data_IF_448333232910
#
_entry.id   IF_448333232910
#
_cell.length_a   1.000
_cell.length_b   1.000
_cell.length_c   1.000
_cell.angle_alpha   90.00
_cell.angle_beta   90.00
_cell.angle_gamma   90.00
#
_symmetry.space_group_name_H-M   'P 1'
#
loop_
_entity.id
_entity.type
_entity.pdbx_description
1 polymer ?
#
# COMPACT_ATOMS: atom_id res chain seq x y z
N UNK A 1 -23.68 29.85 20.14
CA UNK A 1 -21.90 30.13 20.99
C UNK A 1 -20.92 29.17 21.27
N UNK A 2 -20.87 28.08 20.31
CA UNK A 2 -20.28 26.71 20.23
C UNK A 2 -19.20 26.75 18.60
N UNK A 3 -19.62 27.64 17.91
CA UNK A 3 -19.13 27.40 16.44
C UNK A 3 -17.66 28.08 16.43
N UNK A 4 -17.31 28.21 17.78
CA UNK A 4 -15.84 29.07 17.77
C UNK A 4 -14.91 28.24 18.55
N UNK A 5 -15.20 26.53 19.20
CA UNK A 5 -14.47 25.99 19.40
C UNK A 5 -13.54 25.31 18.35
N UNK A 6 -13.90 25.24 17.43
CA UNK A 6 -13.34 24.57 16.19
C UNK A 6 -12.50 25.50 14.97
N UNK A 7 -13.25 26.89 15.20
CA UNK A 7 -12.68 27.84 14.65
C UNK A 7 -11.33 28.50 15.25
N UNK A 8 -11.31 28.15 16.38
CA UNK A 8 -10.66 28.74 17.51
C UNK A 8 -9.11 28.38 17.37
N UNK A 9 -9.71 26.61 17.13
CA UNK A 9 -7.89 25.30 17.03
C UNK A 9 -7.33 25.29 15.60
N UNK A 10 -7.75 26.38 14.51
CA UNK A 10 -7.42 26.65 13.22
C UNK A 10 -6.62 27.76 13.52
N UNK A 11 -7.01 28.57 14.77
CA UNK A 11 -6.72 30.80 14.69
C UNK A 11 -5.01 30.66 15.85
N UNK A 12 -5.02 29.62 16.38
CA UNK A 12 -3.72 30.09 17.29
C UNK A 12 -2.61 28.59 17.45
N UNK A 13 -2.39 28.60 16.47
CA UNK A 13 -0.93 27.87 16.39
C UNK A 13 0.12 28.93 16.28
N UNK A 14 0.98 29.40 16.92
CA UNK A 14 1.75 30.46 17.16
C UNK A 14 2.50 30.38 15.77
N UNK A 15 2.89 31.42 14.68
CA UNK A 15 4.14 31.45 14.14
C UNK A 15 4.77 31.59 14.89
N UNK A 16 5.43 30.17 15.26
CA UNK A 16 6.95 30.26 15.88
C UNK A 16 8.15 29.16 14.72
N UNK A 17 8.64 28.95 14.50
CA UNK A 17 9.66 28.28 13.24
C UNK A 17 9.60 27.03 14.24
N UNK A 18 9.03 26.37 13.71
CA UNK A 18 8.71 24.67 13.85
C UNK A 18 10.54 24.15 13.31
N UNK A 19 11.23 23.94 14.05
CA UNK A 19 12.79 22.94 13.59
C UNK A 19 11.77 21.83 12.64
N UNK A 20 12.23 21.87 11.62
CA UNK A 20 11.76 20.28 11.02
C UNK A 20 11.80 19.09 11.87
N UNK A 21 10.71 19.31 12.98
CA UNK A 21 9.93 18.02 13.46
C UNK A 21 9.29 17.57 11.98
N UNK A 22 9.49 15.97 11.39
CA UNK A 22 9.04 15.66 10.62
C UNK A 22 6.74 15.45 11.20
N UNK A 23 6.25 16.03 10.11
CA UNK A 23 5.19 15.95 10.20
C UNK A 23 4.85 14.62 10.26
N UNK A 24 4.22 13.52 11.11
CA UNK A 24 4.14 12.17 11.10
C UNK A 24 2.94 11.39 10.48
N UNK A 25 2.61 12.68 10.12
CA UNK A 25 0.89 12.63 9.06
C UNK A 25 1.38 12.32 7.37
N UNK A 26 2.27 13.15 7.29
CA UNK A 26 3.38 13.19 5.71
C UNK A 26 3.72 11.78 5.49
N UNK A 27 4.21 11.66 6.60
CA UNK A 27 5.18 10.12 5.68
C UNK A 27 4.22 8.88 6.35
N UNK A 28 2.74 9.03 6.44
CA UNK A 28 1.40 8.24 6.55
C UNK A 28 0.84 8.63 5.79
N UNK A 29 1.00 9.40 5.11
CA UNK A 29 0.23 9.97 3.79
C UNK A 29 1.07 9.20 2.65
N UNK A 30 2.17 10.04 2.24
CA UNK A 30 3.19 8.83 1.58
C UNK A 30 3.14 7.87 1.38
N UNK A 31 3.12 7.40 2.38
CA UNK A 31 3.12 5.69 2.85
C UNK A 31 1.42 4.95 2.15
N UNK A 32 0.48 5.55 2.36
CA UNK A 32 -0.83 4.93 2.02
C UNK A 32 -0.92 5.60 0.70
N UNK A 33 0.25 6.24 0.14
CA UNK A 33 -0.18 6.45 -1.54
C UNK A 33 0.25 5.46 -2.00
N UNK A 34 1.15 4.80 -1.70
CA UNK A 34 1.92 3.50 -2.62
C UNK A 34 0.64 2.56 -2.88
N UNK A 35 -0.30 2.16 -1.47
CA UNK A 35 -1.35 1.08 -1.40
C UNK A 35 -2.46 1.67 -2.26
N UNK A 36 -2.90 2.66 -2.39
CA UNK A 36 -3.92 3.34 -2.96
C UNK A 36 -3.39 3.34 -4.84
N UNK A 37 -2.25 3.84 -4.50
CA UNK A 37 -1.57 3.26 -6.37
C UNK A 37 -1.78 1.90 -6.83
N UNK A 38 -1.37 1.11 -5.72
CA UNK A 38 -1.18 -0.28 -5.93
C UNK A 38 -2.42 -1.12 -6.10
N UNK A 39 -3.59 -0.63 -5.31
CA UNK A 39 -4.97 -1.05 -5.44
C UNK A 39 -5.71 -0.43 -6.60
N UNK A 40 -5.12 0.71 -7.27
CA UNK A 40 -5.86 1.40 -8.36
C UNK A 40 -5.37 0.36 -9.73
N UNK A 41 -4.06 0.28 -9.44
CA UNK A 41 -3.11 -0.83 -10.53
C UNK A 41 -3.71 -1.88 -10.82
N UNK A 42 -4.23 -3.05 -9.34
CA UNK A 42 -4.94 -4.21 -9.73
C UNK A 42 -6.06 -4.26 -10.34
N UNK A 43 -6.52 -2.91 -9.93
CA UNK A 43 -8.31 -2.90 -10.14
C UNK A 43 -7.99 -2.76 -11.88
N UNK A 44 -7.35 -1.62 -12.42
CA UNK A 44 -7.07 -1.95 -14.29
C UNK A 44 -6.45 -2.80 -14.72
N UNK A 45 -5.63 -2.98 -13.57
CA UNK A 45 -5.11 -4.78 -14.24
C UNK A 45 -6.07 -5.91 -14.22
N UNK A 46 -7.11 -5.91 -13.63
CA UNK A 46 -8.00 -7.14 -14.04
C UNK A 46 -9.18 -6.74 -14.95
N UNK A 47 -9.38 -5.48 -15.06
CA UNK A 47 -10.04 -5.22 -16.58
C UNK A 47 -9.50 -4.76 -17.87
N UNK A 48 -8.30 -4.83 -17.78
CA UNK A 48 -7.69 -5.25 -19.09
C UNK A 48 -7.42 -5.54 -19.48
N UNK A 49 -7.34 -5.57 -20.94
CA UNK A 49 -7.25 -6.85 -22.10
C UNK A 49 -5.75 -7.65 -21.76
N UNK A 50 -5.37 -8.62 -22.64
CA UNK A 50 -4.35 -8.99 -22.65
C UNK A 50 -3.39 -8.46 -23.18
N UNK A 51 -3.30 -8.08 -24.22
CA UNK A 51 -2.63 -6.88 -24.86
C UNK A 51 -2.33 -5.57 -24.04
N UNK A 52 -3.00 -5.19 -23.55
CA UNK A 52 -2.36 -4.24 -22.70
C UNK A 52 -1.95 -4.29 -21.90
N UNK A 53 -2.04 -5.77 -20.91
CA UNK A 53 -0.99 -6.30 -20.08
C UNK A 53 0.01 -6.54 -20.41
N UNK A 54 0.37 -7.55 -21.28
CA UNK A 54 1.71 -7.45 -22.05
C UNK A 54 2.53 -6.22 -22.45
N UNK A 55 1.64 -5.31 -22.60
CA UNK A 55 2.76 -4.01 -22.73
C UNK A 55 3.01 -3.62 -21.74
N UNK A 56 2.32 -3.36 -20.33
CA UNK A 56 2.58 -3.38 -19.46
C UNK A 56 4.25 -4.62 -19.23
N UNK A 57 3.67 -5.69 -18.99
CA UNK A 57 5.34 -6.83 -19.09
C UNK A 57 5.88 -6.43 -20.12
N UNK A 58 6.22 -6.18 -21.18
CA UNK A 58 7.42 -5.60 -21.80
C UNK A 58 7.96 -4.88 -21.13
N UNK A 59 7.42 -3.54 -20.87
CA UNK A 59 7.79 -2.22 -20.43
C UNK A 59 8.31 -2.82 -18.79
N UNK A 60 7.83 -3.86 -18.08
CA UNK A 60 8.87 -3.83 -16.99
C UNK A 60 9.63 -4.65 -16.92
N UNK A 61 9.85 -5.50 -17.88
CA UNK A 61 11.03 -6.61 -18.80
C UNK A 61 12.07 -5.25 -19.06
N UNK A 62 11.87 -4.62 -20.19
CA UNK A 62 13.34 -3.44 -20.44
C UNK A 62 13.47 -2.42 -18.90
N UNK A 63 13.01 -2.29 -18.07
CA UNK A 63 13.40 -1.72 -16.90
C UNK A 63 14.11 -2.33 -16.21
N UNK A 64 13.61 -3.56 -15.75
CA UNK A 64 14.51 -4.62 -14.76
C UNK A 64 15.91 -4.19 -14.95
N UNK A 65 15.90 -4.07 -13.72
CA UNK A 65 17.86 -4.12 -13.34
C UNK A 65 18.45 -5.59 -12.84
N UNK A 66 19.32 -5.52 -13.37
CA UNK A 66 19.65 -6.92 -12.65
C UNK A 66 20.44 -7.30 -11.09
N UNK A 67 19.49 -8.05 -10.89
CA UNK A 67 19.64 -8.37 -9.42
C UNK A 67 18.39 -7.92 -8.62
N UNK A 68 17.15 -7.22 -9.27
CA UNK A 68 16.01 -7.32 -8.74
C UNK A 68 15.23 -8.49 -8.16
N UNK A 69 14.60 -8.27 -6.78
CA UNK A 69 13.66 -9.75 -6.36
C UNK A 69 12.56 -9.81 -7.49
N UNK A 70 12.16 -11.10 -7.32
CA UNK A 70 10.83 -11.39 -8.00
C UNK A 70 9.85 -10.57 -7.67
N UNK A 71 9.60 -10.37 -6.20
CA UNK A 71 8.21 -9.56 -5.91
C UNK A 71 8.81 -8.63 -5.07
N UNK A 72 9.36 -7.39 -5.48
CA UNK A 72 9.20 -6.06 -5.21
C UNK A 72 8.74 -5.11 -5.05
N UNK A 73 8.42 -4.04 -4.44
CA UNK A 73 7.61 -3.20 -3.77
C UNK A 73 8.20 -1.95 -4.87
N UNK A 74 7.09 -1.56 -6.04
CA UNK A 74 7.65 -0.95 -7.07
C UNK A 74 7.19 0.64 -6.44
N UNK A 75 8.13 1.47 -7.12
CA UNK A 75 8.06 2.63 -6.56
C UNK A 75 6.64 3.37 -7.30
N UNK A 76 6.11 4.20 -6.67
CA UNK A 76 4.79 5.14 -7.15
C UNK A 76 4.64 5.64 -8.22
N UNK A 77 6.18 5.90 -8.93
CA UNK A 77 6.09 6.19 -9.84
C UNK A 77 5.62 4.77 -11.30
N UNK A 78 6.32 3.83 -11.02
CA UNK A 78 6.08 2.58 -12.11
C UNK A 78 4.64 2.40 -11.52
N UNK A 79 4.36 2.34 -10.64
CA UNK A 79 2.94 2.15 -10.58
C UNK A 79 1.45 2.90 -10.99
N UNK A 80 1.81 4.20 -11.17
CA UNK A 80 1.67 5.46 -11.92
C UNK A 80 1.58 5.08 -13.50
N UNK A 81 2.86 5.03 -13.77
CA UNK A 81 3.17 4.71 -15.09
C UNK A 81 2.46 3.55 -16.13
N UNK A 82 2.58 2.16 -15.00
CA UNK A 82 1.67 1.06 -15.51
C UNK A 82 0.08 0.96 -15.32
N UNK A 83 -0.66 1.30 -15.12
CA UNK A 83 -1.52 2.15 -14.69
C UNK A 83 -2.38 2.98 -16.23
N UNK A 84 -1.36 3.99 -15.91
CA UNK A 84 -1.37 4.48 -17.76
C UNK A 84 -1.41 3.80 -18.83
N UNK A 85 -0.53 3.12 -19.04
CA UNK A 85 -0.53 2.11 -20.10
C UNK A 85 -1.64 0.84 -20.21
N UNK A 86 -2.42 0.53 -19.15
CA UNK A 86 -3.28 0.21 -19.03
C UNK A 86 -4.87 0.48 -19.47
N UNK A 87 -4.86 2.03 -19.93
CA UNK A 87 -5.78 2.49 -19.50
C UNK A 87 -6.26 2.64 -21.61
N UNK A 88 -5.48 2.17 -22.07
CA UNK A 88 -5.49 2.13 -24.01
C UNK A 88 -4.43 2.82 -24.62
N UNK A 89 -3.77 3.96 -23.34
CA UNK A 89 -2.88 5.17 -24.40
C UNK A 89 -1.60 4.68 -24.65
N UNK A 90 -1.17 4.15 -25.57
CA UNK A 90 0.07 3.37 -26.28
C UNK A 90 0.88 4.30 -26.17
N UNK A 91 0.62 5.18 -27.42
CA UNK A 91 1.07 6.36 -27.05
C UNK A 91 1.63 7.54 -26.29
N UNK A 92 0.37 7.47 -25.06
CA UNK A 92 0.75 8.81 -24.03
C UNK A 92 1.58 8.18 -22.91
N UNK A 93 1.91 7.00 -22.52
CA UNK A 93 2.98 6.64 -21.78
C UNK A 93 4.51 7.10 -22.34
N UNK A 94 4.84 6.97 -23.65
CA UNK A 94 5.99 7.90 -23.97
C UNK A 94 6.19 9.38 -24.40
N UNK A 95 4.79 9.22 -24.88
CA UNK A 95 4.57 10.85 -25.64
C UNK A 95 3.75 11.57 -23.60
N UNK A 96 3.77 11.22 -22.57
CA UNK A 96 3.07 11.68 -21.34
C UNK A 96 3.70 13.11 -21.53
N UNK A 97 3.34 14.00 -21.91
CA UNK A 97 3.78 14.83 -21.39
C UNK A 97 4.88 15.02 -20.50
N UNK A 98 5.73 16.28 -20.03
CA UNK A 98 6.48 16.21 -18.92
C UNK A 98 5.74 17.06 -18.42
N UNK A 99 5.06 17.68 -18.71
CA UNK A 99 3.36 18.36 -17.51
C UNK A 99 2.53 17.31 -16.64
N UNK A 100 2.05 16.01 -18.02
CA UNK A 100 1.75 15.52 -17.03
C UNK A 100 2.21 14.47 -16.28
N UNK A 101 3.90 13.90 -16.47
CA UNK A 101 4.45 13.35 -15.83
C UNK A 101 4.90 14.37 -14.49
N UNK A 102 4.94 15.45 -14.65
CA UNK A 102 5.50 16.31 -13.65
C UNK A 102 3.77 16.29 -12.62
N UNK A 103 2.72 16.61 -13.08
CA UNK A 103 1.55 16.62 -12.54
C UNK A 103 0.86 15.22 -11.81
N UNK A 104 1.28 14.44 -12.46
CA UNK A 104 1.31 12.72 -11.72
C UNK A 104 2.29 12.29 -10.81
N UNK A 105 3.06 13.23 -10.64
CA UNK A 105 4.16 13.00 -9.30
C UNK A 105 3.98 13.97 -8.11
N UNK A 106 2.83 14.99 -8.32
CA UNK A 106 2.41 15.68 -7.14
C UNK A 106 1.09 14.66 -6.89
N UNK A 107 1.01 14.62 -5.20
CA UNK A 107 0.34 13.98 -4.63
C UNK A 107 -1.01 14.92 -3.34
N UNK A 108 -2.02 14.72 -3.11
CA UNK A 108 -2.81 15.67 -3.23
C UNK A 108 -3.20 15.27 -1.25
N UNK A 109 -3.45 16.13 -0.66
CA UNK A 109 -3.32 15.43 0.55
C UNK A 109 -4.71 16.43 0.77
N UNK A 110 -5.59 16.07 0.99
CA UNK A 110 -7.22 17.05 1.55
C UNK A 110 -7.29 17.42 2.66
N UNK A 111 -7.90 18.42 3.61
CA UNK A 111 -8.40 18.61 4.73
C UNK A 111 -9.28 19.15 4.41
N UNK A 112 -9.71 19.10 5.41
CA UNK A 112 -10.98 17.86 5.27
C UNK A 112 -10.90 17.04 4.12
N UNK A 113 -10.52 15.70 5.04
CA UNK A 113 -10.61 14.73 3.58
C UNK A 113 -12.10 14.34 2.99
N UNK A 114 -13.11 15.46 3.14
CA UNK A 114 -14.10 15.09 2.99
C UNK A 114 -15.01 16.44 3.35
N UNK A 115 -16.31 16.60 2.92
CA UNK A 115 -16.80 18.01 2.87
C UNK A 115 -18.49 17.35 2.84
N UNK A 116 -19.03 18.27 3.45
CA UNK A 116 -20.46 18.42 3.19
C UNK A 116 -21.30 18.70 1.76
N UNK A 117 -22.05 17.66 1.20
CA UNK A 117 -22.82 18.25 -0.07
C UNK A 117 -23.76 18.96 0.56
N UNK A 118 -23.82 19.74 -0.06
CA UNK A 118 -24.65 21.24 -0.37
C UNK A 118 -25.24 21.78 -1.46
N UNK A 119 -26.00 22.25 -1.71
CA UNK A 119 -26.61 22.97 -2.71
C UNK A 119 -26.22 24.15 -2.62
N UNK A 120 -25.66 24.81 -2.02
CA UNK A 120 -25.34 26.55 -2.06
C UNK A 120 -23.78 26.74 -2.44
N UNK A 121 -23.86 28.28 -3.25
CA UNK A 121 -22.93 28.46 -3.62
C UNK A 121 -21.40 28.48 -3.65
N UNK A 122 -21.31 28.38 -1.93
CA UNK A 122 -20.08 28.38 -1.33
C UNK A 122 -20.30 26.75 -0.54
N UNK A 123 -19.56 26.13 -0.71
CA UNK A 123 -19.04 24.54 0.01
C UNK A 123 -18.03 24.86 1.28
N UNK A 124 -18.06 24.10 1.71
CA UNK A 124 -17.00 24.13 2.90
C UNK A 124 -15.52 24.80 2.68
N UNK A 125 -14.79 25.14 3.44
CA UNK A 125 -13.26 25.62 2.91
C UNK A 125 -12.50 23.99 3.39
N UNK A 126 -11.28 24.41 2.42
CA UNK A 126 -10.63 22.93 2.25
C UNK A 126 -9.45 23.65 2.00
N UNK A 127 -8.53 22.91 2.80
CA UNK A 127 -7.05 22.99 2.17
C UNK A 127 -6.51 21.90 2.08
N UNK A 128 -5.89 21.75 1.21
CA UNK A 128 -4.97 20.89 -0.25
C UNK A 128 -3.54 20.93 0.13
N UNK A 129 -2.52 20.45 0.77
CA UNK A 129 -1.56 19.99 0.92
C UNK A 129 -0.81 18.92 -0.66
N UNK A 130 -0.14 19.77 -1.64
CA UNK A 130 0.40 19.38 -2.35
C UNK A 130 1.71 19.10 -2.51
N UNK A 131 2.18 17.59 -2.31
CA UNK A 131 2.95 17.05 -1.50
C UNK A 131 3.56 15.95 -2.89
N UNK A 132 5.10 16.53 -3.26
CA UNK A 132 5.77 16.27 -4.17
C UNK A 132 6.37 14.46 -4.28
N UNK A 133 6.24 13.93 -4.49
CA UNK A 133 6.25 12.20 -4.10
C UNK A 133 7.37 11.55 -4.91
N UNK A 134 7.44 12.36 -6.08
CA UNK A 134 8.57 11.73 -7.26
C UNK A 134 9.27 13.06 -8.14
N UNK A 135 8.71 14.41 -7.73
CA UNK A 135 8.98 15.53 -8.69
C UNK A 135 10.61 15.78 -8.81
N UNK A 136 11.35 15.58 -8.19
CA UNK A 136 12.87 15.65 -7.91
C UNK A 136 13.10 14.92 -9.12
N UNK A 137 12.78 13.87 -10.10
CA UNK A 137 12.92 12.86 -11.13
C UNK A 137 12.96 14.10 -12.68
N UNK A 138 11.82 14.86 -12.35
CA UNK A 138 11.79 15.81 -13.79
C UNK A 138 12.41 17.33 -13.30
N UNK A 139 12.78 17.77 -11.83
CA UNK A 139 13.69 19.09 -11.58
C UNK A 139 14.96 19.75 -12.80
N UNK A 140 15.32 19.14 -13.34
CA UNK A 140 16.22 19.34 -14.92
C UNK A 140 15.38 20.01 -15.57
N UNK A 141 14.04 19.30 -15.98
CA UNK A 141 12.82 20.00 -16.99
C UNK A 141 11.85 21.08 -16.48
N UNK A 142 11.90 21.39 -15.31
CA UNK A 142 11.04 22.74 -14.97
C UNK A 142 11.04 23.39 -15.13
N UNK A 143 10.22 24.53 -15.99
CA UNK A 143 10.49 25.99 -15.96
C UNK A 143 10.98 26.58 -14.65
N UNK A 144 11.15 27.78 -14.23
CA UNK A 144 10.94 28.72 -13.06
C UNK A 144 9.76 28.65 -12.31
N UNK A 145 8.84 29.00 -13.23
CA UNK A 145 7.19 28.85 -13.11
C UNK A 145 6.35 28.19 -13.50
N UNK A 146 5.61 27.46 -13.23
CA UNK A 146 4.38 26.46 -13.80
C UNK A 146 2.85 26.90 -13.25
N UNK A 147 2.09 27.13 -14.06
CA UNK A 147 0.72 27.34 -13.82
C UNK A 147 0.24 26.12 -13.13
N UNK A 148 -0.64 25.76 -11.59
CA UNK A 148 -1.17 24.38 -10.84
C UNK A 148 -2.57 24.78 -11.07
N UNK A 149 -3.32 24.31 -11.89
CA UNK A 149 -4.46 24.43 -11.46
C UNK A 149 -5.51 22.86 -10.78
N UNK A 150 -6.59 23.25 -9.87
CA UNK A 150 -7.05 22.57 -9.39
C UNK A 150 -8.37 22.05 -10.07
N UNK A 151 -8.94 20.97 -10.42
CA UNK A 151 -10.10 20.19 -11.39
C UNK A 151 -10.84 19.60 -10.15
N UNK A 152 -11.77 19.97 -10.05
CA UNK A 152 -12.95 18.65 -9.14
C UNK A 152 -14.09 18.46 -10.31
N UNK A 153 -14.16 17.19 -10.19
CA UNK A 153 -14.47 16.31 -11.19
C UNK A 153 -15.89 15.69 -10.35
N UNK A 154 -17.46 15.60 -10.91
CA UNK A 154 -18.14 15.13 -9.81
C UNK A 154 -18.68 13.84 -10.32
N UNK A 155 -18.85 13.48 -9.44
CA UNK A 155 -19.92 12.18 -9.65
C UNK A 155 -20.50 11.83 -11.13
N UNK A 156 -20.73 12.82 -11.43
CA UNK A 156 -21.91 12.49 -12.68
C UNK A 156 -20.57 12.99 -14.68
N UNK A 157 -19.05 13.24 -13.86
CA UNK A 157 -18.57 14.03 -14.78
C UNK A 157 -17.97 15.12 -15.33
N UNK A 158 -18.57 15.88 -14.42
CA UNK A 158 -18.34 17.70 -14.95
C UNK A 158 -17.27 17.71 -14.04
N UNK A 159 -16.85 19.07 -14.85
CA UNK A 159 -15.34 19.61 -14.59
C UNK A 159 -16.22 20.60 -13.91
N UNK A 160 -15.04 20.68 -12.83
CA UNK A 160 -15.15 22.65 -11.88
C UNK A 160 -13.72 22.79 -11.30
N UNK A 161 -13.06 23.98 -12.35
CA UNK A 161 -12.44 25.14 -12.32
C UNK A 161 -12.30 25.33 -10.29
N UNK A 162 -11.52 24.82 -9.60
CA UNK A 162 -11.03 25.00 -8.06
C UNK A 162 -10.72 26.09 -7.67
N UNK A 163 -9.53 25.90 -8.14
CA UNK A 163 -8.53 27.02 -7.86
C UNK A 163 -7.54 27.24 -9.31
N UNK A 164 -6.76 27.84 -9.73
CA UNK A 164 -5.53 28.26 -10.34
C UNK A 164 -4.25 29.44 -9.70
N UNK A 165 -3.25 28.56 -9.39
CA UNK A 165 -2.27 29.78 -9.01
C UNK A 165 -1.11 29.28 -9.63
N UNK A 166 0.01 30.42 -10.20
CA UNK A 166 1.47 30.30 -10.42
C UNK A 166 2.09 29.65 -9.38
N UNK A 167 3.29 28.72 -9.45
CA UNK A 167 3.84 27.80 -8.41
C UNK A 167 5.26 28.23 -9.09
N UNK A 168 6.08 28.32 -7.84
CA UNK A 168 7.62 28.55 -8.10
C UNK A 168 7.85 27.00 -7.93
N UNK A 169 9.22 26.79 -9.04
CA UNK A 169 9.51 25.13 -9.10
C UNK A 169 10.53 24.65 -7.56
N UNK A 170 10.74 25.74 -6.82
CA UNK A 170 11.20 25.78 -5.62
C UNK A 170 10.36 24.86 -4.35
N UNK A 171 8.97 25.08 -5.02
CA UNK A 171 7.70 24.90 -3.99
C UNK A 171 7.52 23.11 -4.42
N UNK A 172 7.82 22.46 -5.71
CA UNK A 172 7.88 21.36 -6.03
C UNK A 172 8.85 20.51 -5.54
N UNK A 173 9.24 20.36 -4.38
CA UNK A 173 9.83 19.41 -3.29
C UNK A 173 9.55 19.72 -2.05
N UNK A 174 10.00 18.70 -1.13
CA UNK A 174 9.50 18.69 0.45
C UNK A 174 9.73 19.86 1.24
N UNK A 175 8.57 19.98 2.05
CA UNK A 175 7.93 19.76 2.29
C UNK A 175 6.47 19.82 1.46
N UNK A 176 6.61 20.16 0.11
CA UNK A 176 5.14 20.68 -0.47
C UNK A 176 4.78 22.05 0.01
N UNK A 177 3.85 22.38 -0.53
CA UNK A 177 2.59 23.58 -0.15
C UNK A 177 1.38 23.22 0.04
N UNK A 178 0.44 24.09 0.31
CA UNK A 178 -1.23 24.39 0.77
C UNK A 178 -1.34 25.58 -0.62
N UNK A 179 -2.81 24.61 -0.69
CA UNK A 179 -3.74 25.53 -1.59
C UNK A 179 -5.15 25.67 -1.01
N UNK A 180 -5.58 26.77 -0.93
CA UNK A 180 -6.60 27.06 -0.21
C UNK A 180 -8.06 27.08 -1.16
N UNK A 181 -8.91 26.43 -0.93
CA UNK A 181 -10.44 26.73 -1.86
C UNK A 181 -11.78 26.19 -0.90
N UNK A 182 -12.85 26.22 -1.85
CA UNK A 182 -14.05 25.69 -1.36
C UNK A 182 -14.44 24.53 -2.10
N UNK A 183 -14.75 23.39 -1.48
CA UNK A 183 -15.55 22.40 -1.58
C UNK A 183 -16.84 23.09 -2.73
N UNK A 184 -16.90 22.46 -4.42
CA UNK A 184 -18.16 23.18 -4.96
C UNK A 184 -19.42 22.51 -4.46
N UNK A 185 -20.41 23.65 -4.91
CA UNK A 185 -22.00 23.08 -4.43
C UNK A 185 -22.03 21.71 -5.14
N UNK A 186 -22.61 20.94 -4.51
CA UNK A 186 -22.42 19.61 -4.50
C UNK A 186 -23.67 18.12 -4.02
N UNK A 187 -23.13 17.67 -4.81
CA UNK A 187 -24.40 15.96 -4.50
C UNK A 187 -23.85 15.22 -3.68
N UNK A 188 -24.03 14.53 -2.86
CA UNK A 188 -23.14 13.45 -2.27
C UNK A 188 -22.95 12.21 -3.01
N UNK A 189 -21.54 12.15 -2.91
CA UNK A 189 -21.14 11.05 -3.80
C UNK A 189 -19.93 11.45 -3.97
N UNK A 190 -18.99 10.57 -4.16
CA UNK A 190 -17.66 10.29 -4.53
C UNK A 190 -17.27 11.63 -5.71
N UNK A 191 -16.46 12.50 -5.16
CA UNK A 191 -15.91 13.49 -6.35
C UNK A 191 -13.84 13.41 -6.74
N UNK A 192 -13.83 13.78 -7.88
CA UNK A 192 -11.94 13.55 -7.70
C UNK A 192 -11.71 14.52 -7.92
N UNK A 193 -10.13 15.43 -7.01
CA UNK A 193 -9.94 16.06 -7.33
C UNK A 193 -8.39 15.81 -8.42
N UNK A 194 -8.42 16.91 -9.11
CA UNK A 194 -7.34 16.50 -10.03
C UNK A 194 -6.44 17.54 -10.38
N UNK A 195 -4.84 17.44 -9.91
CA UNK A 195 -3.98 18.33 -10.17
C UNK A 195 -3.57 18.77 -11.98
N UNK A 196 -3.70 19.98 -12.10
CA UNK A 196 -3.62 20.04 -13.69
C UNK A 196 -2.14 21.22 -14.04
N UNK A 197 -0.78 20.78 -14.43
CA UNK A 197 -0.07 21.60 -14.63
C UNK A 197 0.16 22.28 -15.96
N UNK A 198 0.00 23.67 -16.28
CA UNK A 198 0.84 23.95 -17.33
C UNK A 198 1.62 25.30 -17.74
N UNK A 199 2.47 25.07 -18.57
CA UNK A 199 3.73 25.77 -19.14
C UNK A 199 3.61 25.52 -20.51
N UNK A 200 4.05 27.16 -20.84
CA UNK A 200 4.30 27.10 -22.67
C UNK A 200 3.33 26.55 -23.25
N UNK A 201 1.91 26.63 -23.21
CA UNK A 201 0.55 26.66 -23.60
C UNK A 201 0.07 25.25 -23.50
N UNK A 202 1.32 24.28 -22.79
CA UNK A 202 0.86 22.61 -23.08
C UNK A 202 0.03 21.85 -21.35
N UNK A 203 -0.45 21.84 -21.23
CA UNK A 203 -1.22 20.74 -20.03
C UNK A 203 -0.74 19.88 -19.66
N UNK A 204 -0.71 19.43 -18.80
CA UNK A 204 -0.86 18.16 -18.29
C UNK A 204 -1.40 17.56 -16.95
N UNK A 205 -2.52 16.68 -16.91
CA UNK A 205 -2.84 16.40 -15.46
C UNK A 205 -2.60 15.14 -14.95
N UNK A 206 -2.84 14.73 -13.86
CA UNK A 206 -1.97 14.12 -12.70
C UNK A 206 -2.85 13.28 -12.42
N UNK A 207 -2.75 12.47 -11.31
CA UNK A 207 -3.59 11.52 -10.77
C UNK A 207 -4.87 12.09 -9.78
N UNK A 208 -5.88 11.89 -10.43
CA UNK A 208 -7.11 11.88 -9.23
C UNK A 208 -6.83 11.37 -8.05
N UNK A 209 -7.43 12.62 -7.11
CA UNK A 209 -7.36 12.01 -5.97
C UNK A 209 -8.53 12.06 -5.24
N UNK A 210 -9.92 11.12 -4.65
CA UNK A 210 -10.98 10.91 -4.44
C UNK A 210 -11.13 11.79 -3.32
N UNK A 211 -12.03 12.32 -3.51
CA UNK A 211 -13.05 13.10 -1.83
C UNK A 211 -14.79 13.18 -1.88
N UNK A 212 -15.02 12.67 -0.51
CA UNK A 212 -16.34 12.23 -0.48
C UNK A 212 -17.24 13.43 -0.02
N UNK A 213 -18.18 13.69 -1.12
CA UNK A 213 -19.20 14.84 -0.22
C UNK A 213 -19.89 13.88 0.57
N UNK A 214 -20.33 14.35 1.93
CA UNK A 214 -21.18 13.46 2.97
C UNK A 214 -22.80 14.44 2.95
N UNK A 215 -23.93 13.89 3.20
CA UNK A 215 -24.59 14.59 3.75
C UNK A 215 -24.75 14.87 4.82
N UNK A 216 -24.59 16.30 5.87
CA UNK A 216 -24.99 16.39 7.09
C UNK A 216 -23.85 15.75 7.84
N UNK A 217 -22.92 15.72 6.96
CA UNK A 217 -21.64 15.57 7.40
C UNK A 217 -20.93 15.49 9.15
N UNK A 218 -20.86 16.52 9.34
CA UNK A 218 -20.86 17.12 10.36
C UNK A 218 -22.10 16.81 11.87
N UNK A 219 -22.84 16.90 11.69
CA UNK A 219 -23.93 16.49 11.99
C UNK A 219 -24.16 15.21 12.51
N UNK A 220 -23.47 14.42 11.22
CA UNK A 220 -23.84 12.79 11.96
C UNK A 220 -22.42 12.61 12.92
N UNK A 221 -21.37 12.80 12.32
CA UNK A 221 -20.12 12.65 13.18
C UNK A 221 -19.95 13.41 14.60
N UNK A 222 -20.90 14.11 14.48
CA UNK A 222 -20.94 14.93 16.09
C UNK A 222 -22.02 13.67 16.93
N UNK A 223 -23.30 12.97 16.21
CA UNK A 223 -24.29 11.78 16.92
C UNK A 223 -23.72 11.10 17.17
N UNK A 224 -22.24 10.61 16.32
CA UNK A 224 -21.66 9.35 16.55
C UNK A 224 -21.07 9.09 18.11
N UNK A 225 -20.11 10.54 17.62
CA UNK A 225 -18.71 11.00 19.08
C UNK A 225 -20.14 10.68 20.29
N UNK A 226 -21.47 11.05 20.73
CA UNK A 226 -22.28 11.85 21.67
C UNK A 226 -22.54 10.40 21.85
N UNK A 227 -22.56 8.98 20.70
CA UNK A 227 -23.18 7.79 21.43
C UNK A 227 -22.09 6.47 21.25
N UNK A 228 -20.73 6.81 21.21
CA UNK A 228 -19.87 6.07 21.22
C UNK A 228 -19.43 5.25 22.13
N UNK A 229 -20.06 5.89 23.35
CA UNK A 229 -19.84 5.19 24.78
C UNK A 229 -18.30 4.13 25.14
N UNK A 230 -18.35 3.47 25.96
CA UNK A 230 -17.04 2.54 25.58
C UNK A 230 -17.27 1.11 24.38
N UNK A 231 -17.79 1.21 23.58
CA UNK A 231 -18.15 0.53 22.81
C UNK A 231 -16.90 0.32 21.57
N UNK A 232 -16.09 -0.71 21.73
CA UNK A 232 -14.94 -0.73 20.71
C UNK A 232 -15.23 -0.90 19.04
N UNK A 233 -16.15 -1.15 18.91
CA UNK A 233 -16.26 -0.91 17.06
C UNK A 233 -16.63 0.37 16.94
N UNK A 234 -17.46 1.29 17.52
CA UNK A 234 -17.30 2.58 17.60
C UNK A 234 -16.31 3.68 18.00
N UNK A 235 -15.35 3.20 18.53
CA UNK A 235 -14.60 3.79 18.71
C UNK A 235 -13.24 3.80 17.69
N UNK A 236 -13.09 2.66 16.93
CA UNK A 236 -12.42 2.85 15.83
C UNK A 236 -13.04 2.92 14.41
N UNK A 237 -14.56 2.99 14.41
CA UNK A 237 -15.33 3.82 13.38
C UNK A 237 -14.36 5.28 13.89
N UNK A 238 -14.69 5.85 14.94
CA UNK A 238 -14.45 7.53 15.31
C UNK A 238 -12.76 7.75 14.51
N UNK A 239 -11.97 6.86 15.29
CA UNK A 239 -10.36 6.96 14.86
C UNK A 239 -10.11 7.01 13.47
N UNK A 240 -11.17 6.20 12.59
CA UNK A 240 -10.73 6.28 11.53
C UNK A 240 -11.47 7.44 10.61
N UNK A 241 -12.81 8.15 11.26
CA UNK A 241 -13.39 9.45 10.82
C UNK A 241 -11.79 10.84 11.30
N UNK A 242 -12.04 10.57 12.95
CA UNK A 242 -10.80 11.77 13.08
C UNK A 242 -9.36 11.89 12.04
N UNK A 243 -8.91 10.85 11.69
CA UNK A 243 -7.94 10.87 10.63
C UNK A 243 -8.44 10.92 9.53
N UNK A 244 -9.68 10.76 8.90
CA UNK A 244 -9.55 11.10 7.09
C UNK A 244 -10.25 12.85 7.55
N UNK A 245 -11.28 13.38 8.64
CA UNK A 245 -11.36 14.75 8.88
C UNK A 245 -10.66 15.75 9.10
N UNK A 246 -9.59 15.36 10.25
CA UNK A 246 -8.47 15.92 10.67
C UNK A 246 -7.05 15.95 10.08
N UNK A 247 -6.89 15.06 9.37
CA UNK A 247 -5.09 14.87 8.57
C UNK A 247 -5.80 14.39 7.64
N UNK A 248 -6.87 14.25 6.55
CA UNK A 248 -7.07 13.85 5.37
C UNK A 248 -6.50 12.63 4.94
N UNK A 249 -6.06 11.53 5.70
CA UNK A 249 -5.85 10.53 6.14
C UNK A 249 -6.80 9.30 5.90
N UNK A 250 -6.91 8.86 4.60
CA UNK A 250 -7.85 7.32 4.42
C UNK A 250 -6.22 6.33 4.40
N UNK A 251 -6.68 5.27 4.74
CA UNK A 251 -6.37 3.84 4.78
C UNK A 251 -6.92 3.39 3.29
N UNK A 252 -6.23 2.61 2.89
CA UNK A 252 -6.60 1.84 1.86
C UNK A 252 -7.31 0.59 2.42
N UNK A 253 -8.59 0.40 1.56
CA UNK A 253 -9.30 -0.89 2.04
C UNK A 253 -10.70 -0.68 3.26
N UNK A 254 -10.29 0.73 3.93
CA UNK A 254 -11.18 1.18 4.45
C UNK A 254 -12.71 1.78 4.00
N UNK A 255 -13.96 1.36 4.41
CA UNK A 255 -15.28 1.86 4.28
C UNK A 255 -15.12 3.31 3.68
N UNK A 256 -15.79 3.76 3.09
CA UNK A 256 -16.27 5.09 2.57
C UNK A 256 -16.67 6.21 4.11
N UNK A 257 -16.83 6.87 3.91
CA UNK A 257 -17.05 7.66 5.17
C UNK A 257 -18.23 7.62 5.38
N UNK A 258 -19.34 7.63 4.14
CA UNK A 258 -20.81 7.18 4.61
C UNK A 258 -20.94 5.82 5.03
N UNK A 259 -20.00 4.73 4.47
CA UNK A 259 -20.21 3.65 5.09
C UNK A 259 -20.17 3.45 6.71
N UNK A 260 -19.04 4.20 7.12
CA UNK A 260 -18.21 4.58 8.27
C UNK A 260 -19.51 4.92 9.56
N UNK A 261 -19.99 6.08 8.92
CA UNK A 261 -21.11 6.84 9.62
C UNK A 261 -22.13 5.92 9.43
N UNK A 262 -22.30 5.24 8.74
CA UNK A 262 -23.40 3.72 8.87
C UNK A 262 -23.65 2.54 10.16
N UNK A 263 -21.85 2.59 10.20
CA UNK A 263 -21.63 1.45 11.27
C UNK A 263 -20.57 0.59 10.43
N UNK A 264 -20.37 0.35 9.16
CA UNK A 264 -19.47 -0.06 8.62
C UNK A 264 -18.11 -0.43 9.48
N UNK A 265 -18.10 -1.50 9.69
CA UNK A 265 -16.60 -1.53 10.30
C UNK A 265 -14.94 -1.56 9.94
N UNK A 266 -14.06 -1.03 9.96
CA UNK A 266 -13.31 -0.56 9.34
C UNK A 266 -12.18 -2.27 9.02
N UNK A 267 -11.62 -2.29 7.94
CA UNK A 267 -10.30 -3.34 8.01
C UNK A 267 -9.85 -3.31 8.98
N UNK A 268 -8.90 -2.81 9.77
CA UNK A 268 -8.33 -2.80 11.45
C UNK A 268 -8.93 -3.17 12.21
N UNK A 269 -10.02 -3.16 12.43
CA UNK A 269 -11.07 -3.71 13.46
C UNK A 269 -11.38 -5.14 13.63
N UNK A 270 -11.18 -5.51 12.38
CA UNK A 270 -10.80 -6.96 12.14
C UNK A 270 -9.81 -7.87 12.70
N UNK A 271 -9.22 -7.10 13.21
CA UNK A 271 -7.50 -7.88 13.38
C UNK A 271 -7.01 -7.55 14.83
N UNK A 272 -6.42 -8.55 15.32
CA UNK A 272 -5.87 -8.80 16.79
C UNK A 272 -4.40 -8.30 16.38
N UNK A 273 -4.28 -6.56 16.78
CA UNK A 273 -2.69 -6.16 17.02
C UNK A 273 -2.22 -6.62 18.39
N UNK A 274 -1.71 -7.47 18.09
CA UNK A 274 -0.65 -7.62 18.97
C UNK A 274 0.53 -6.97 19.35
N UNK A 275 0.90 -6.08 20.26
CA UNK A 275 2.45 -5.72 20.59
C UNK A 275 3.44 -6.71 21.27
N UNK A 276 4.11 -6.83 20.54
CA UNK A 276 5.20 -7.78 20.67
C UNK A 276 6.75 -7.03 21.57
N UNK A 277 6.40 -7.98 22.62
CA UNK A 277 7.86 -6.68 23.80
C UNK A 277 8.20 -5.67 23.91
N UNK A 278 7.07 -4.82 23.23
CA UNK A 278 7.10 -3.10 23.00
C UNK A 278 7.57 -2.53 22.14
N UNK A 279 8.37 -3.80 21.12
CA UNK A 279 9.13 -2.95 19.80
C UNK A 279 8.47 -3.97 18.49
N UNK A 280 7.48 -3.11 17.61
CA UNK A 280 7.18 -4.12 16.28
C UNK A 280 5.60 -4.35 16.44
N UNK A 281 5.10 -3.96 15.76
CA UNK A 281 3.72 -4.15 15.48
C UNK A 281 3.61 -6.03 14.59
N UNK A 282 2.99 -6.83 15.15
CA UNK A 282 2.30 -7.93 14.83
C UNK A 282 1.04 -7.67 14.38
N UNK A 283 0.63 -8.67 13.24
CA UNK A 283 -0.64 -8.69 12.81
C UNK A 283 -0.87 -10.16 12.65
N UNK A 284 -2.08 -10.67 13.44
CA UNK A 284 -2.46 -12.05 13.45
C UNK A 284 -3.54 -12.53 13.09
N UNK A 285 -3.95 -13.26 12.05
CA UNK A 285 -5.29 -13.77 11.32
C UNK A 285 -5.20 -14.94 12.32
N UNK A 286 -6.14 -15.19 12.44
CA UNK A 286 -6.18 -16.72 13.13
C UNK A 286 -7.87 -17.60 12.35
N UNK A 287 -7.50 -19.11 12.17
CA UNK A 287 -8.74 -19.70 11.33
C UNK A 287 -10.36 -19.65 11.90
N UNK A 288 -10.49 -19.88 11.22
CA UNK A 288 -12.17 -19.82 11.07
C UNK A 288 -12.46 -20.36 12.64
N UNK A 289 -13.82 -19.61 13.50
CA UNK A 289 -14.36 -20.04 14.76
C UNK A 289 -14.65 -22.02 14.95
N UNK A 290 -13.83 -22.31 15.60
CA UNK A 290 -14.02 -23.55 15.72
C UNK A 290 -13.39 -24.48 15.01
N UNK A 291 -12.38 -24.21 14.07
CA UNK A 291 -11.31 -24.90 13.48
C UNK A 291 -10.08 -25.02 13.37
N UNK A 292 -9.35 -26.17 13.74
CA UNK A 292 -8.25 -26.16 14.40
C UNK A 292 -7.39 -25.91 13.47
N UNK A 293 -6.16 -25.21 13.83
CA UNK A 293 -4.99 -24.61 12.85
C UNK A 293 -4.02 -26.15 12.54
N UNK A 294 -3.97 -26.04 11.07
CA UNK A 294 -2.99 -26.91 10.60
C UNK A 294 -1.45 -26.66 10.49
N UNK A 295 -1.09 -25.03 11.21
CA UNK A 295 -0.03 -24.68 10.89
C UNK A 295 0.03 -23.43 11.17
N UNK A 296 1.38 -22.71 11.52
CA UNK A 296 1.73 -21.49 11.39
C UNK A 296 2.76 -20.62 10.40
N UNK A 297 2.32 -19.45 9.40
CA UNK A 297 2.77 -18.60 8.61
C UNK A 297 3.34 -17.47 9.19
N UNK A 298 4.12 -17.34 9.42
CA UNK A 298 4.82 -16.10 9.64
C UNK A 298 5.81 -15.57 8.10
N UNK A 299 4.83 -14.33 8.36
CA UNK A 299 5.41 -13.26 7.05
C UNK A 299 6.55 -12.45 7.61
N UNK A 300 7.52 -12.29 6.81
CA UNK A 300 8.21 -11.04 7.23
C UNK A 300 8.54 -10.39 5.87
N UNK A 301 8.23 -8.84 5.94
CA UNK A 301 7.83 -7.91 5.08
C UNK A 301 8.58 -6.67 5.64
N UNK A 302 8.76 -6.37 5.34
CA UNK A 302 9.52 -4.83 5.59
C UNK A 302 8.85 -3.54 4.31
N UNK A 303 7.76 -4.08 4.19
CA UNK A 303 6.98 -3.16 3.86
C UNK A 303 5.02 -3.24 4.45
N UNK A 304 5.28 -4.49 5.97
CA UNK A 304 4.10 -4.39 6.57
C UNK A 304 3.63 -3.18 7.50
N UNK A 305 4.35 -1.90 7.46
CA UNK A 305 4.54 -0.99 8.39
C UNK A 305 2.92 -0.30 8.50
N UNK A 306 2.89 0.01 10.06
CA UNK A 306 2.21 0.55 10.41
C UNK A 306 0.17 0.12 10.33
N UNK A 307 0.29 0.23 9.21
CA UNK A 307 -1.54 0.25 8.13
C UNK A 307 -1.82 -1.50 7.92
N UNK A 308 -1.30 -2.76 7.83
CA UNK A 308 -1.54 -3.64 7.78
C UNK A 308 -1.78 -3.47 5.99
N UNK A 309 -0.70 -2.96 5.02
CA UNK A 309 -1.04 -3.02 3.83
C UNK A 309 -1.02 -4.52 2.85
N UNK A 310 -0.37 -5.63 3.79
CA UNK A 310 -0.68 -6.59 3.32
C UNK A 310 -2.16 -7.38 3.24
N UNK A 311 -3.17 -6.54 3.97
CA UNK A 311 -3.90 -7.25 4.26
C UNK A 311 -5.60 -6.76 3.63
N UNK A 312 -4.80 -5.76 2.51
CA UNK A 312 -5.37 -5.07 1.15
C UNK A 312 -5.72 -5.34 0.18
N UNK A 313 -6.48 -5.37 -0.72
CA UNK A 313 -6.81 -5.61 -1.88
C UNK A 313 -6.36 -7.37 -2.11
N UNK A 314 -6.45 -7.88 -3.32
CA UNK A 314 -6.53 -9.61 -3.47
C UNK A 314 -5.55 -10.24 -2.74
N UNK A 315 -4.11 -9.53 -2.17
CA UNK A 315 -3.32 -10.21 -1.59
C UNK A 315 -3.80 -10.47 0.07
N UNK A 316 -4.68 -9.63 0.31
CA UNK A 316 -5.34 -9.52 2.20
C UNK A 316 -6.31 -10.16 1.65
N UNK A 317 -7.05 -10.26 0.77
CA UNK A 317 -7.93 -11.73 0.40
C UNK A 317 -7.37 -13.00 0.50
N UNK A 318 -6.19 -13.07 -0.20
CA UNK A 318 -5.40 -14.35 -0.27
C UNK A 318 -5.12 -14.81 1.43
N UNK A 319 -4.71 -13.28 2.31
CA UNK A 319 -4.29 -14.06 3.57
C UNK A 319 -5.14 -14.30 4.36
N UNK A 320 -6.74 -13.71 4.50
CA UNK A 320 -7.96 -14.14 5.22
C UNK A 320 -8.25 -15.76 4.49
N UNK A 321 -8.65 -16.11 3.13
CA UNK A 321 -8.71 -17.44 2.69
C UNK A 321 -7.56 -18.24 3.23
N UNK A 322 -6.57 -17.63 2.98
CA UNK A 322 -5.10 -18.85 3.83
C UNK A 322 -6.02 -19.46 5.37
N UNK A 323 -5.99 -18.07 5.98
CA UNK A 323 -6.06 -18.36 7.53
C UNK A 323 -7.25 -18.90 8.09
N UNK A 324 -8.58 -18.60 6.75
CA UNK A 324 -9.96 -19.20 7.22
C UNK A 324 -9.60 -20.94 6.61
N UNK A 325 -10.07 -20.80 5.09
CA UNK A 325 -10.23 -22.31 4.57
C UNK A 325 -9.31 -22.76 4.75
N UNK A 326 -7.45 -22.42 4.58
CA UNK A 326 -6.24 -23.03 4.62
C UNK A 326 -6.41 -23.50 5.83
N UNK A 327 -6.54 -23.11 6.89
CA UNK A 327 -7.00 -23.46 8.74
C UNK A 327 -5.83 -22.85 9.08
N UNK A 328 -5.32 -21.74 8.76
CA UNK A 328 -3.51 -21.28 8.90
C UNK A 328 -3.58 -20.34 9.97
N UNK A 329 -2.61 -20.53 10.98
CA UNK A 329 -2.63 -19.26 11.52
C UNK A 329 -1.49 -18.06 10.86
N UNK A 330 -2.10 -17.12 10.26
CA UNK A 330 -1.10 -16.26 9.22
C UNK A 330 -0.40 -14.94 10.69
N UNK A 331 0.81 -15.32 10.52
CA UNK A 331 1.12 -14.08 11.93
C UNK A 331 2.08 -13.23 10.78
N UNK A 332 1.99 -11.80 10.54
CA UNK A 332 2.73 -10.43 9.55
C UNK A 332 3.48 -9.70 10.61
N UNK A 333 4.43 -9.90 10.45
CA UNK A 333 5.75 -8.97 11.50
C UNK A 333 6.60 -8.10 10.35
N UNK A 334 7.13 -6.92 10.86
CA UNK A 334 8.05 -6.04 10.41
C UNK A 334 9.83 -5.90 10.95
N UNK A 335 9.27 -7.88 11.98
CA UNK A 335 10.73 -7.67 12.98
C UNK A 335 12.30 -8.16 11.99
N UNK A 336 13.38 -7.20 12.15
CA UNK A 336 14.33 -7.32 11.41
C UNK A 336 14.79 -8.69 12.18
N UNK A 337 15.39 -9.38 10.93
CA UNK A 337 16.15 -10.70 11.51
C UNK A 337 17.68 -10.29 12.74
N UNK A 338 18.03 -9.19 12.61
CA UNK A 338 19.21 -8.76 13.21
C UNK A 338 18.88 -7.58 13.79
N UNK A 339 18.68 -7.22 14.97
CA UNK A 339 18.63 -6.20 15.92
C UNK A 339 19.54 -6.21 17.07
N UNK A 340 20.25 -5.28 16.91
CA UNK A 340 21.51 -5.42 18.07
C UNK A 340 20.80 -5.19 19.30
N UNK A 341 19.81 -4.90 19.30
CA UNK A 341 18.98 -5.09 20.88
C UNK A 341 17.32 -4.72 20.38
N UNK A 342 16.63 -5.76 21.21
CA UNK A 342 14.87 -5.88 21.12
C UNK A 342 14.79 -7.02 20.78
N UNK A 343 13.70 -7.70 20.67
CA UNK A 343 13.16 -8.95 20.11
C UNK A 343 13.46 -9.27 18.33
N UNK A 344 13.33 -9.95 18.02
CA UNK A 344 14.28 -10.22 16.40
C UNK A 344 13.56 -11.81 16.09
N UNK A 345 13.18 -11.48 14.46
CA UNK A 345 11.87 -12.42 14.02
C UNK A 345 12.26 -14.02 14.41
N UNK A 346 13.70 -14.45 15.55
CA UNK A 346 13.85 -15.54 15.66
C UNK A 346 13.48 -15.66 16.91
N UNK A 347 13.21 -14.77 17.78
CA UNK A 347 12.85 -14.68 18.87
C UNK A 347 11.26 -14.99 18.89
N UNK A 348 10.38 -14.17 17.74
CA UNK A 348 8.97 -14.44 17.37
C UNK A 348 8.75 -16.10 16.90
N UNK A 349 9.71 -16.63 16.16
CA UNK A 349 9.85 -18.18 16.00
C UNK A 349 10.19 -19.17 16.71
N UNK A 350 10.67 -18.50 17.60
CA UNK A 350 11.05 -19.70 18.87
C UNK A 350 9.82 -19.66 20.23
N UNK A 351 9.15 -18.02 19.95
CA UNK A 351 7.95 -18.02 20.81
C UNK A 351 6.95 -19.11 20.44
N UNK A 352 6.66 -18.82 19.35
CA UNK A 352 5.39 -19.78 18.34
C UNK A 352 5.71 -20.98 18.55
N UNK A 353 6.94 -21.35 18.35
CA UNK A 353 7.09 -23.04 18.86
C UNK A 353 7.04 -23.66 19.89
N UNK A 354 7.06 -22.55 20.48
CA UNK A 354 6.89 -23.04 22.60
C UNK A 354 5.52 -23.09 22.50
N UNK A 355 4.51 -21.96 21.84
CA UNK A 355 2.97 -21.95 21.93
C UNK A 355 2.52 -23.32 21.02
N UNK A 356 3.32 -23.30 19.97
CA UNK A 356 2.52 -23.94 18.71
C UNK A 356 4.05 -25.58 18.90
N UNK A 357 4.04 -26.45 19.76
CA UNK A 357 4.97 -27.25 19.63
C UNK A 357 4.66 -28.57 18.73
N UNK A 358 3.40 -28.91 18.33
CA UNK A 358 3.03 -29.85 17.07
C UNK A 358 2.39 -28.82 15.76
N UNK A 359 2.64 -27.68 15.46
CA UNK A 359 1.72 -27.17 14.11
C UNK A 359 3.55 -26.90 13.73
N UNK A 360 3.66 -27.01 11.73
CA UNK A 360 4.41 -26.81 11.12
C UNK A 360 4.36 -25.15 10.87
N UNK A 361 5.85 -25.08 11.35
CA UNK A 361 6.21 -23.53 11.48
C UNK A 361 7.08 -23.04 9.94
N UNK A 362 5.76 -21.96 9.14
CA UNK A 362 6.44 -21.85 8.15
C UNK A 362 6.98 -19.80 7.74
N UNK A 363 8.18 -20.04 7.44
CA UNK A 363 8.79 -18.76 7.19
C UNK A 363 8.81 -17.92 6.02
N UNK A 364 8.16 -17.14 5.83
CA UNK A 364 7.75 -16.55 4.65
C UNK A 364 8.54 -15.23 4.30
N UNK A 365 9.52 -14.86 3.71
CA UNK A 365 10.65 -13.78 3.25
C UNK A 365 9.39 -13.51 2.45
N UNK A 366 8.80 -12.09 2.51
CA UNK A 366 8.44 -11.23 1.55
C UNK A 366 8.91 -9.70 1.17
N UNK A 367 9.36 -9.58 0.05
CA UNK A 367 9.72 -8.38 -0.38
C UNK A 367 11.26 -7.65 -0.69
N UNK A 368 11.31 -6.62 -1.08
CA UNK A 368 12.92 -6.45 -0.88
C UNK A 368 13.70 -6.41 0.14
N UNK A 369 14.91 -6.39 0.39
CA UNK A 369 16.07 -6.06 1.43
C UNK A 369 16.04 -7.15 2.07
N UNK A 370 15.41 -8.53 2.20
CA UNK A 370 15.70 -9.68 2.75
C UNK A 370 16.62 -10.88 1.93
N UNK A 371 17.64 -10.25 1.30
CA UNK A 371 18.45 -10.67 0.31
C UNK A 371 20.07 -11.27 1.67
N UNK A 372 19.56 -10.03 2.44
CA UNK A 372 20.92 -10.66 3.58
C UNK A 372 20.12 -11.49 4.82
N UNK A 373 19.07 -11.50 5.00
CA UNK A 373 18.04 -12.46 5.77
C UNK A 373 18.07 -14.06 5.68
N UNK A 374 18.39 -14.08 4.11
CA UNK A 374 18.45 -15.73 3.06
C UNK A 374 19.64 -15.77 3.38
N UNK A 375 20.81 -14.95 3.21
CA UNK A 375 22.23 -14.92 3.39
C UNK A 375 22.48 -15.56 4.67
N UNK A 376 22.07 -14.89 5.75
CA UNK A 376 22.42 -15.08 7.32
C UNK A 376 22.17 -16.85 7.52
N UNK A 377 19.95 -16.66 6.80
CA UNK A 377 19.61 -18.40 7.51
C UNK A 377 20.21 -18.98 6.90
N UNK A 378 20.81 -19.13 5.63
CA UNK A 378 21.68 -20.12 4.93
C UNK A 378 23.22 -20.19 5.06
N UNK A 379 24.00 -19.37 5.90
CA UNK A 379 25.11 -19.46 7.23
C UNK A 379 24.69 -20.06 8.29
N UNK A 380 23.59 -20.52 9.16
CA UNK A 380 23.31 -21.08 10.44
C UNK A 380 23.88 -22.21 10.70
N UNK A 381 24.99 -22.53 11.03
CA UNK A 381 25.27 -23.96 11.78
C UNK A 381 24.46 -24.98 12.35
N UNK A 382 23.03 -24.26 13.07
CA UNK A 382 22.08 -24.59 13.89
C UNK A 382 20.81 -25.13 12.80
N UNK A 383 20.05 -26.11 13.68
CA UNK A 383 18.77 -26.57 12.39
C UNK A 383 17.76 -25.24 12.92
N UNK A 384 17.22 -25.06 11.74
CA UNK A 384 16.16 -23.66 11.46
C UNK A 384 15.26 -23.96 12.39
N UNK A 385 15.16 -22.81 12.63
CA UNK A 385 14.01 -22.82 13.67
C UNK A 385 12.55 -22.57 13.38
N UNK A 386 12.42 -23.10 11.72
CA UNK A 386 10.94 -23.17 10.86
C UNK A 386 11.58 -24.26 10.33
N UNK A 387 10.16 -25.26 10.01
CA UNK A 387 10.08 -26.08 9.35
C UNK A 387 9.79 -25.88 7.51
N UNK A 388 9.46 -25.25 7.44
CA UNK A 388 8.75 -24.44 5.79
C UNK A 388 9.62 -23.22 5.78
N UNK A 389 9.98 -23.12 3.98
CA UNK A 389 10.62 -21.61 4.02
C UNK A 389 9.91 -21.04 2.38
N UNK A 390 9.66 -20.04 2.69
CA UNK A 390 8.91 -19.33 1.33
C UNK A 390 10.16 -18.31 1.10
N UNK A 391 10.38 -18.44 -0.28
CA UNK A 391 11.47 -16.61 -0.49
C UNK A 391 11.09 -16.62 -2.22
N UNK A 392 10.71 -15.44 -1.66
CA UNK A 392 10.16 -14.41 -2.83
C UNK A 392 11.13 -13.25 -3.75
N UNK A 393 12.36 -13.13 -3.08
CA UNK A 393 13.33 -12.14 -3.08
C UNK A 393 14.72 -12.79 -3.39
N UNK A 394 14.29 -13.72 -4.61
CA UNK A 394 15.80 -14.32 -5.16
C UNK A 394 16.53 -12.75 -5.62
N UNK A 395 18.23 -12.72 -4.95
CA UNK A 395 19.14 -12.39 -5.56
C UNK A 395 19.83 -13.40 -5.85
N UNK A 396 19.27 -12.86 -7.84
CA UNK A 396 20.06 -13.37 -9.09
C UNK A 396 21.66 -13.85 -9.50
N UNK A 397 22.13 -14.64 -9.07
CA UNK A 397 23.15 -14.71 -9.49
C UNK A 397 24.30 -15.20 -8.48
N UNK A 398 23.80 -14.96 -6.87
CA UNK A 398 24.52 -15.27 -5.72
C UNK A 398 24.25 -16.72 -5.55
N UNK A 399 25.23 -17.91 -5.19
CA UNK A 399 25.39 -19.33 -5.18
C UNK A 399 24.54 -19.49 -4.00
N UNK A 400 23.12 -19.82 -4.15
CA UNK A 400 22.03 -19.62 -3.05
C UNK A 400 22.07 -21.17 -2.87
N UNK A 401 22.58 -22.12 -1.75
CA UNK A 401 22.87 -23.24 -1.38
C UNK A 401 21.39 -23.65 -0.57
N UNK A 402 20.58 -24.16 -1.57
CA UNK A 402 19.20 -24.43 -0.88
C UNK A 402 19.76 -25.11 0.80
N UNK A 403 18.54 -25.01 1.61
CA UNK A 403 18.47 -25.93 2.97
C UNK A 403 18.36 -27.22 2.48
N UNK A 404 18.95 -27.93 2.17
CA UNK A 404 18.57 -29.31 1.86
C UNK A 404 17.98 -30.00 2.71
N UNK A 405 17.24 -29.73 3.88
CA UNK A 405 16.59 -30.16 5.12
C UNK A 405 15.24 -29.36 5.30
N UNK A 406 14.95 -28.97 4.60
CA UNK A 406 13.55 -27.29 4.72
C UNK A 406 13.00 -27.82 3.33
N UNK A 407 11.97 -28.29 2.88
CA UNK A 407 11.07 -28.17 2.41
C UNK A 407 10.96 -26.05 1.66
N UNK A 408 11.01 -25.74 0.43
CA UNK A 408 11.29 -24.31 0.16
C UNK A 408 10.61 -24.29 -1.31
N UNK A 409 10.22 -23.11 -1.17
CA UNK A 409 9.18 -22.21 -2.23
C UNK A 409 9.43 -21.17 -2.93
N UNK A 410 10.33 -21.08 -4.24
CA UNK A 410 10.70 -20.08 -4.65
C UNK A 410 9.71 -18.96 -5.68
N UNK A 411 10.07 -17.38 -5.06
CA UNK A 411 9.34 -17.03 -6.52
C UNK A 411 10.43 -16.37 -7.51
N UNK A 412 9.80 -16.95 -9.05
CA UNK A 412 10.88 -16.61 -9.75
C UNK A 412 10.12 -15.94 -10.80
N UNK A 413 11.21 -15.26 -10.84
CA UNK A 413 10.30 -13.32 -11.68
C UNK A 413 10.17 -13.09 -13.02
N UNK A 414 9.18 -12.64 -14.03
CA UNK A 414 9.00 -12.41 -15.14
C UNK A 414 9.59 -13.35 -16.44
N UNK A 415 8.90 -14.62 -16.25
CA UNK A 415 9.31 -15.96 -17.31
C UNK A 415 8.01 -15.92 -18.65
N UNK A 416 9.18 -15.71 -19.67
CA UNK A 416 8.04 -15.15 -21.01
C UNK A 416 7.10 -16.90 -21.09
N UNK A 417 7.75 -17.88 -20.64
CA UNK A 417 6.86 -19.33 -20.66
C UNK A 417 6.46 -20.11 -20.07
N UNK A 418 6.34 -19.79 -18.36
CA UNK A 418 5.90 -20.99 -17.88
C UNK A 418 5.42 -20.14 -16.49
N UNK A 419 3.82 -19.97 -16.38
CA UNK A 419 3.46 -19.62 -15.48
C UNK A 419 2.50 -20.26 -14.20
N UNK A 420 2.61 -20.80 -13.12
CA UNK A 420 2.47 -21.46 -12.03
C UNK A 420 3.68 -22.31 -11.20
N UNK A 421 3.16 -23.13 -10.14
CA UNK A 421 3.82 -23.63 -9.08
C UNK A 421 4.33 -25.51 -10.06
N UNK A 422 5.42 -25.51 -9.85
CA UNK A 422 6.01 -26.59 -10.27
C UNK A 422 7.82 -26.83 -9.45
N UNK A 423 7.54 -28.14 -9.14
CA UNK A 423 9.36 -28.33 -8.76
C UNK A 423 9.46 -27.67 -9.57
N UNK A 424 11.20 -27.50 -8.76
CA UNK A 424 12.43 -26.71 -8.96
C UNK A 424 13.37 -27.77 -10.17
N UNK A 425 13.61 -26.94 -11.75
CA UNK A 425 14.16 -27.49 -12.20
C UNK A 425 15.36 -27.48 -12.50
N UNK A 426 16.06 -25.98 -11.54
CA UNK A 426 17.19 -25.27 -11.66
C UNK A 426 18.43 -26.22 -10.88
N UNK A 427 19.24 -26.56 -11.33
CA UNK A 427 20.32 -26.98 -10.33
C UNK A 427 20.88 -26.39 -9.53
N UNK A 428 21.13 -27.15 -8.24
CA UNK A 428 21.99 -26.32 -6.81
C UNK A 428 23.33 -27.27 -6.84
N UNK A 429 24.33 -26.15 -7.37
CA UNK A 429 26.05 -26.63 -7.08
C UNK A 429 25.92 -28.15 -8.09
N UNK A 430 25.59 -27.92 -9.31
CA UNK A 430 25.51 -28.66 -10.33
C UNK A 430 24.77 -30.03 -10.11
N UNK A 431 23.94 -30.29 -9.02
CA UNK A 431 23.06 -31.43 -9.01
C UNK A 431 21.50 -31.01 -8.72
N UNK A 432 21.01 -32.05 -8.76
CA UNK A 432 19.65 -32.23 -9.12
C UNK A 432 18.85 -31.63 -7.85
N UNK A 433 17.88 -30.64 -8.49
CA UNK A 433 17.18 -30.11 -6.96
C UNK A 433 16.66 -31.27 -5.88
N UNK A 434 15.99 -30.92 -4.45
CA UNK A 434 15.90 -31.53 -3.66
C UNK A 434 14.29 -32.20 -3.92
N UNK A 435 13.66 -32.84 -4.21
CA UNK A 435 12.22 -33.24 -3.95
C UNK A 435 11.56 -32.08 -3.58
N UNK A 436 11.79 -31.73 -2.05
CA UNK A 436 10.77 -30.43 -1.59
C UNK A 436 11.23 -29.26 -1.81
N UNK A 437 11.66 -29.12 -2.96
CA UNK A 437 11.93 -27.65 -3.73
C UNK A 437 11.07 -27.60 -5.01
N UNK A 438 10.34 -26.33 -4.71
CA UNK A 438 9.22 -25.92 -5.47
C UNK A 438 9.44 -24.43 -6.34
N UNK A 439 9.49 -24.16 -7.43
CA UNK A 439 9.44 -23.20 -7.52
C UNK A 439 7.96 -22.40 -8.21
N UNK A 440 7.63 -20.94 -7.88
CA UNK A 440 6.61 -20.24 -8.80
C UNK A 440 7.20 -19.62 -10.08
N UNK A 441 6.62 -19.34 -11.35
CA UNK A 441 7.14 -18.40 -12.18
C UNK A 441 5.43 -17.88 -12.23
N UNK A 442 6.00 -16.90 -13.10
CA UNK A 442 5.08 -15.86 -13.18
C UNK A 442 4.81 -14.85 -14.19
N UNK A 443 4.47 -14.62 -15.53
CA UNK A 443 4.78 -13.25 -16.35
C UNK A 443 4.29 -11.95 -15.99
N UNK A 444 3.45 -12.22 -14.58
CA UNK A 444 2.92 -10.73 -14.41
C UNK A 444 3.80 -9.93 -13.15
N UNK A 445 3.48 -8.19 -13.56
CA UNK A 445 3.64 -7.59 -12.65
C UNK A 445 4.25 -8.30 -11.80
N UNK A 446 5.54 -7.65 -10.68
CA UNK A 446 5.69 -8.20 -9.38
C UNK A 446 4.73 -8.18 -8.40
N UNK A 447 3.73 -6.66 -8.51
CA UNK A 447 2.80 -6.58 -7.68
C UNK A 447 1.76 -7.49 -7.90
N UNK A 448 1.33 -7.36 -8.97
CA UNK A 448 0.07 -8.41 -9.53
C UNK A 448 0.52 -10.09 -8.92
N UNK A 449 1.80 -10.30 -9.32
CA UNK A 449 1.78 -11.30 -8.75
C UNK A 449 2.09 -11.26 -7.11
N UNK A 450 2.65 -10.33 -6.24
CA UNK A 450 2.48 -10.42 -4.83
C UNK A 450 1.20 -10.53 -4.11
N UNK A 451 0.24 -10.23 -4.91
CA UNK A 451 -0.99 -10.05 -4.84
C UNK A 451 -1.85 -11.87 -5.15
N UNK A 452 -0.64 -12.30 -5.51
CA UNK A 452 -1.78 -13.90 -5.60
C UNK A 452 -0.49 -14.86 -4.76
N UNK A 453 0.03 -14.66 -4.01
CA UNK A 453 1.25 -14.96 -3.30
C UNK A 453 0.52 -15.70 -2.38
N UNK A 454 -0.27 -15.50 -1.33
CA UNK A 454 -1.19 -16.11 -0.22
C UNK A 454 -1.59 -17.56 -1.24
N UNK A 455 -2.43 -17.48 -2.43
CA UNK A 455 -2.83 -18.46 -3.11
C UNK A 455 -1.93 -19.44 -3.06
N UNK A 456 -0.88 -19.40 -4.20
CA UNK A 456 0.05 -20.23 -4.00
C UNK A 456 1.05 -20.80 -3.02
N UNK A 457 1.18 -20.17 -1.72
CA UNK A 457 1.36 -21.06 -0.61
C UNK A 457 0.60 -21.65 -0.02
N UNK A 458 -0.74 -21.50 -0.45
CA UNK A 458 -2.08 -22.40 0.15
C UNK A 458 -1.62 -23.78 -1.07
N UNK A 459 -1.46 -23.64 -1.91
CA UNK A 459 -1.37 -24.86 -2.85
C UNK A 459 0.06 -25.96 -2.84
N UNK A 460 1.08 -24.40 -2.72
CA UNK A 460 2.34 -25.32 -1.87
C UNK A 460 2.04 -26.20 -0.82
N UNK A 461 1.20 -25.87 0.54
CA UNK A 461 1.40 -26.30 1.60
C UNK A 461 0.35 -27.51 1.31
N UNK A 462 -0.90 -27.79 0.41
CA UNK A 462 -0.94 -29.18 -0.21
C UNK A 462 -0.48 -30.37 -0.68
N UNK A 463 0.97 -29.92 -0.93
CA UNK A 463 1.53 -30.74 -1.10
C UNK A 463 2.73 -31.03 -0.95
N UNK A 464 3.22 -30.52 0.31
CA UNK A 464 4.02 -30.56 1.62
C UNK A 464 3.42 -31.02 2.69
N UNK A 465 2.29 -30.84 3.57
CA UNK A 465 1.43 -31.88 4.21
C UNK A 465 0.83 -33.14 3.61
#
# INVERSE_FOLDING_TARGET
MRLVALGLLALAAPCFGASPQENPYQDAHLRNLYVERRLGLERAWAEAGEADRERVRASARANRTGGQPALYAASAQVLTDARFMLAGDEEAVSELSIQSRVACSLDLMVLPGAFSAVDRDRGDALIVRVLPAYTRLYQRALPEQIQLTMIWVSPDGQETRARSEPVHRDALVLPGFEMYFHAPPSKPGTWSLIPEVEWAGVKGRGVPVAVEGVRALFDRYDRLVSQAGSNESQRAILTCLERILLHGGRDAGDPSIEGLLQGETPARAQRSVHSWAGKGTCFQLDPAEGTPAKGVVVVVSPVLHEAGWALVGDEGKGWLELAAAGAQRIVLTELSPSQSSGPDVFDLLARLRREHPDLPLTLVLHGSGLGRLQLSLMRSDGPPPFDRLVVDSVLWGAPVRPMVAVPMLFVSPLEEKAVGLRRSSVPVNNATPPASVYEIRSNDLPVISGARLPGWIGQWLELVD
#
